data_IF_153934891639
#
_entry.id   IF_153934891639
#
_cell.length_a   1.000
_cell.length_b   1.000
_cell.length_c   1.000
_cell.angle_alpha   90.00
_cell.angle_beta   90.00
_cell.angle_gamma   90.00
#
_symmetry.space_group_name_H-M   'P 1'
#
loop_
_entity.id
_entity.type
_entity.pdbx_description
1 polymer ?
#
# COMPACT_ATOMS: atom_id res chain seq x y z
N UNK A 1 10.93 -22.43 -23.46
CA UNK A 1 9.63 -21.44 -22.79
C UNK A 1 8.83 -20.51 -23.39
N UNK A 2 7.52 -20.59 -23.03
CA UNK A 2 6.81 -20.15 -23.74
C UNK A 2 6.58 -18.69 -23.32
N UNK A 3 6.33 -17.61 -24.14
CA UNK A 3 5.79 -16.19 -23.89
C UNK A 3 4.87 -16.24 -22.90
N UNK A 4 3.88 -17.34 -23.18
CA UNK A 4 2.76 -17.01 -21.98
C UNK A 4 2.58 -17.57 -20.97
N UNK A 5 3.67 -18.59 -20.54
CA UNK A 5 3.96 -18.94 -19.59
C UNK A 5 4.85 -17.84 -18.62
N UNK A 6 6.04 -17.09 -18.80
CA UNK A 6 6.55 -16.22 -18.96
C UNK A 6 5.71 -14.97 -18.35
N UNK A 7 4.51 -14.47 -18.95
CA UNK A 7 3.47 -13.54 -18.44
C UNK A 7 2.88 -14.24 -17.16
N UNK A 8 2.13 -15.28 -17.31
CA UNK A 8 1.76 -15.70 -16.27
C UNK A 8 2.13 -15.75 -15.28
N UNK A 9 3.64 -16.27 -14.82
CA UNK A 9 4.31 -15.83 -13.62
C UNK A 9 4.86 -14.85 -13.19
N UNK A 10 4.73 -14.08 -14.12
CA UNK A 10 4.68 -12.31 -13.68
C UNK A 10 3.33 -11.32 -13.02
N UNK A 11 2.23 -11.96 -13.83
CA UNK A 11 1.05 -12.06 -13.18
C UNK A 11 0.97 -12.20 -11.69
N UNK A 12 1.12 -13.63 -11.54
CA UNK A 12 1.51 -14.23 -10.06
C UNK A 12 2.40 -13.92 -9.05
N UNK A 13 2.96 -12.94 -9.71
CA UNK A 13 3.85 -12.11 -8.91
C UNK A 13 3.79 -11.12 -8.36
N UNK A 14 3.05 -10.41 -9.32
CA UNK A 14 2.23 -8.68 -9.08
C UNK A 14 1.17 -9.22 -8.26
N UNK A 15 0.32 -10.09 -8.37
CA UNK A 15 -0.81 -10.67 -7.01
C UNK A 15 -0.44 -11.01 -6.02
N UNK A 16 0.67 -11.68 -5.72
CA UNK A 16 1.22 -12.12 -4.44
C UNK A 16 1.51 -10.68 -3.75
N UNK A 17 1.99 -9.94 -4.26
CA UNK A 17 2.93 -8.43 -3.72
C UNK A 17 1.57 -7.32 -3.28
N UNK A 18 0.41 -7.69 -4.51
CA UNK A 18 -1.06 -6.56 -4.24
C UNK A 18 -1.18 -7.38 -2.39
N UNK A 19 -1.74 -8.30 -3.10
CA UNK A 19 -2.01 -9.46 -1.19
C UNK A 19 -1.41 -9.20 -0.39
N UNK A 20 0.13 -8.59 -0.25
CA UNK A 20 0.91 -8.54 1.10
C UNK A 20 0.61 -6.88 1.10
N UNK A 21 0.77 -6.22 0.19
CA UNK A 21 0.34 -4.63 0.20
C UNK A 21 -0.91 -4.22 1.34
N UNK A 22 -2.13 -4.89 0.59
CA UNK A 22 -3.35 -5.35 1.22
C UNK A 22 -3.84 -5.45 1.83
N UNK A 23 -2.92 -6.67 2.87
CA UNK A 23 -3.05 -7.11 4.22
C UNK A 23 -2.08 -6.22 5.20
N UNK A 24 -1.35 -5.08 4.62
CA UNK A 24 -0.76 -3.88 5.56
C UNK A 24 -1.12 -2.38 5.27
N UNK A 25 -2.00 -2.74 4.35
CA UNK A 25 -2.90 -1.32 4.05
C UNK A 25 -3.34 -0.95 5.32
N UNK A 26 -4.32 -1.31 6.57
CA UNK A 26 -5.36 -1.09 7.39
C UNK A 26 -4.10 -0.45 8.79
N UNK A 27 -2.38 -0.55 8.30
CA UNK A 27 -1.74 0.01 9.80
C UNK A 27 -1.36 1.01 8.89
N UNK A 28 -1.34 1.53 7.79
CA UNK A 28 -1.48 2.99 7.31
C UNK A 28 -2.22 3.99 7.71
N UNK A 29 -3.65 3.60 7.84
CA UNK A 29 -4.17 4.33 8.25
C UNK A 29 -4.59 4.53 9.72
N UNK A 30 -4.02 3.60 10.29
CA UNK A 30 -4.36 3.75 11.74
C UNK A 30 -2.82 4.57 12.05
N UNK A 31 -1.72 4.56 11.31
CA UNK A 31 -0.34 5.24 11.87
C UNK A 31 -0.96 7.08 11.18
N UNK A 32 -1.38 7.08 10.13
CA UNK A 32 -1.90 8.40 9.40
C UNK A 32 -2.39 9.10 11.20
N UNK A 33 -3.91 8.60 11.62
CA UNK A 33 -4.68 9.47 12.24
C UNK A 33 -3.89 9.08 13.59
N UNK A 34 -3.31 8.48 13.86
CA UNK A 34 -1.94 8.50 15.16
C UNK A 34 -1.19 9.75 15.47
N UNK A 35 -0.53 9.78 13.91
CA UNK A 35 -0.02 11.38 13.38
C UNK A 35 -0.82 12.49 13.77
N UNK A 36 -1.88 12.08 13.21
CA UNK A 36 -2.82 13.53 12.97
C UNK A 36 -2.34 14.52 14.37
N UNK A 37 -2.84 13.47 15.78
CA UNK A 37 -2.94 14.08 16.77
C UNK A 37 -1.69 15.07 17.20
N UNK A 38 -0.40 15.12 16.38
CA UNK A 38 0.80 15.40 16.99
C UNK A 38 1.77 16.46 16.02
N UNK A 39 0.35 16.40 14.38
CA UNK A 39 0.65 17.67 13.58
C UNK A 39 0.04 18.35 13.40
N UNK A 40 0.75 19.85 13.00
CA UNK A 40 0.16 20.97 13.19
C UNK A 40 -1.06 20.99 11.66
N UNK A 41 -2.71 21.72 12.22
CA UNK A 41 -3.46 21.71 11.80
C UNK A 41 -3.69 21.68 10.33
N UNK A 42 -2.24 22.19 9.29
CA UNK A 42 -2.34 22.28 8.32
C UNK A 42 -2.28 20.97 7.10
N UNK A 43 -1.66 20.16 8.11
CA UNK A 43 -1.61 18.87 7.40
C UNK A 43 -2.71 17.94 7.68
N UNK A 44 -2.71 17.36 6.03
CA UNK A 44 -3.82 16.70 5.79
C UNK A 44 -3.82 15.00 6.20
N UNK A 45 -4.75 14.25 6.68
CA UNK A 45 -4.81 12.96 6.51
C UNK A 45 -4.26 12.24 5.24
N UNK A 46 -5.59 12.58 4.24
CA UNK A 46 -5.17 11.50 3.09
C UNK A 46 -4.42 12.23 2.79
N UNK A 47 -3.40 13.05 2.70
CA UNK A 47 -1.33 12.65 2.19
C UNK A 47 -0.79 12.08 2.92
N UNK A 48 -1.08 11.89 4.07
CA UNK A 48 -0.54 10.80 5.13
C UNK A 48 -0.54 9.21 4.64
N UNK A 49 -1.83 9.11 4.17
CA UNK A 49 -2.43 7.69 3.64
C UNK A 49 -1.91 7.67 2.28
N UNK A 50 -1.72 8.39 1.63
CA UNK A 50 -1.04 7.92 -0.19
C UNK A 50 0.66 7.92 0.34
N UNK A 51 1.41 8.70 1.43
CA UNK A 51 2.52 8.67 1.25
C UNK A 51 3.03 7.43 1.96
N UNK A 52 2.58 6.99 2.75
CA UNK A 52 2.50 5.46 3.33
C UNK A 52 2.22 3.99 2.95
#
# INVERSE_FOLDING_TARGET
MSGAAMYAEAQAFEQNINDEIAQHTPLVKRIAYHLMSRLPPSVQQDDLIQAG
#
